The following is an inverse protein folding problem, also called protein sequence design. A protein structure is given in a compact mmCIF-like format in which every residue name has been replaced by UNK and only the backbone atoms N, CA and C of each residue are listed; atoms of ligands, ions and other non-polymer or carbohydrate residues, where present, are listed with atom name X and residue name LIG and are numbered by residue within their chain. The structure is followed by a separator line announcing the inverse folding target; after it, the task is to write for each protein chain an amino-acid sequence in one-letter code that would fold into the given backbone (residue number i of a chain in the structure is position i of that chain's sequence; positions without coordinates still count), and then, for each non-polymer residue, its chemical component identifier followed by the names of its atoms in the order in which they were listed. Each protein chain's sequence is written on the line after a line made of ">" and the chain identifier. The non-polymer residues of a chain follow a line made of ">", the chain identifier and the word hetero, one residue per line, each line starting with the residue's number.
data_IF_256602737619
#
_entry.id   IF_256602737619
#
_cell.length_a   1.000
_cell.length_b   1.000
_cell.length_c   1.000
_cell.angle_alpha   90.00
_cell.angle_beta   90.00
_cell.angle_gamma   90.00
#
_symmetry.space_group_name_H-M   'P 1'
#
loop_
_entity.id
_entity.type
_entity.pdbx_description
1 polymer ?
#
# COMPACT_ATOMS: atom_id res chain seq x y z
N UNK A 1 -14.94 19.60 -8.23
CA UNK A 1 -13.67 19.56 -8.70
C UNK A 1 -13.74 18.53 -9.94
N UNK A 2 -12.80 18.82 -11.25
CA UNK A 2 -12.62 18.20 -12.53
C UNK A 2 -12.19 16.58 -12.34
N UNK A 3 -12.59 15.60 -12.87
CA UNK A 3 -12.53 14.11 -12.32
C UNK A 3 -11.00 13.53 -12.70
N UNK A 4 -10.65 14.31 -13.75
CA UNK A 4 -8.98 14.54 -14.18
C UNK A 4 -8.08 14.81 -12.70
N UNK A 5 -8.76 15.99 -12.14
CA UNK A 5 -7.94 16.34 -11.07
C UNK A 5 -7.86 15.33 -9.86
N UNK A 6 -9.28 14.94 -9.55
CA UNK A 6 -9.55 14.41 -8.46
C UNK A 6 -8.90 12.72 -8.64
N UNK A 7 -8.65 12.01 -10.11
CA UNK A 7 -8.23 10.93 -10.04
C UNK A 7 -6.39 10.89 -9.69
N UNK A 8 -6.08 12.58 -10.78
CA UNK A 8 -4.57 12.78 -10.28
C UNK A 8 -4.07 12.51 -8.92
N UNK A 9 -4.71 13.49 -8.02
CA UNK A 9 -4.48 13.72 -6.53
C UNK A 9 -4.42 12.38 -6.29
N UNK A 10 -5.82 11.18 -6.53
CA UNK A 10 -5.74 9.88 -5.96
C UNK A 10 -3.94 9.28 -6.16
N UNK A 11 -3.90 9.32 -7.07
CA UNK A 11 -2.21 8.97 -7.79
C UNK A 11 -1.46 9.60 -7.41
N UNK A 12 -1.15 10.84 -7.15
CA UNK A 12 -0.18 11.79 -5.93
C UNK A 12 -0.21 11.10 -4.52
N UNK A 13 -1.79 11.21 -4.17
CA UNK A 13 -1.38 10.09 -2.62
C UNK A 13 -1.15 8.75 -2.63
N UNK A 14 -1.65 7.91 -3.65
CA UNK A 14 -0.85 6.67 -3.77
C UNK A 14 0.81 6.78 -3.98
N UNK A 15 1.23 7.45 -5.12
CA UNK A 15 3.00 7.67 -5.16
C UNK A 15 3.58 7.97 -3.43
N UNK A 16 2.71 9.03 -2.91
CA UNK A 16 3.12 9.44 -1.61
C UNK A 16 3.08 7.77 -0.35
N UNK A 17 1.99 7.47 -0.92
CA UNK A 17 1.63 6.37 0.20
C UNK A 17 2.60 5.26 -0.30
N UNK A 18 2.97 4.75 -1.05
CA UNK A 18 3.44 3.39 -1.45
C UNK A 18 4.78 3.64 -1.59
N UNK A 19 5.56 4.65 -1.21
CA UNK A 19 6.85 5.02 -0.87
C UNK A 19 7.06 4.74 0.77
N UNK A 20 6.18 5.67 1.50
CA UNK A 20 5.93 6.16 2.76
C UNK A 20 5.88 4.86 3.38
N UNK A 21 5.27 3.81 2.95
CA UNK A 21 4.88 2.47 3.60
C UNK A 21 5.66 1.38 3.42
N UNK A 22 6.02 1.51 2.07
CA UNK A 22 7.60 0.50 1.30
C UNK A 22 8.65 0.87 2.15
N UNK A 23 8.91 2.16 2.78
CA UNK A 23 10.07 2.62 3.36
C UNK A 23 10.18 2.37 4.86
N UNK A 24 9.26 3.05 5.19
CA UNK A 24 8.35 2.49 6.86
C UNK A 24 8.63 0.83 7.40
N UNK A 25 7.85 -0.09 6.27
CA UNK A 25 8.14 -1.64 6.34
C UNK A 25 9.19 -2.31 5.83
N UNK A 26 9.90 -2.03 5.44
CA UNK A 26 11.27 -3.07 4.88
C UNK A 26 12.00 -2.75 5.73
N UNK A 27 12.34 -1.16 6.15
CA UNK A 27 13.45 -0.45 7.24
C UNK A 27 13.29 -1.25 8.44
N UNK A 28 12.37 -1.59 8.82
CA UNK A 28 11.47 -2.08 10.31
C UNK A 28 12.08 -2.88 10.30
N UNK A 29 12.07 -4.36 9.63
CA UNK A 29 12.75 -5.61 9.86
C UNK A 29 14.45 -4.72 10.24
N UNK A 30 15.21 -4.35 9.51
CA UNK A 30 16.77 -4.02 9.82
C UNK A 30 16.44 -3.63 11.59
N UNK A 31 15.90 -2.81 11.65
CA UNK A 31 15.80 -1.66 12.58
C UNK A 31 15.83 -2.67 14.23
N UNK A 32 14.53 -3.47 14.13
CA UNK A 32 14.61 -4.45 15.01
C UNK A 32 15.91 -5.43 15.34
N UNK A 33 16.18 -5.77 14.02
CA UNK A 33 17.21 -6.19 14.01
C UNK A 33 18.73 -5.65 14.62
N UNK A 34 18.62 -4.38 14.37
CA UNK A 34 20.02 -4.00 14.60
C UNK A 34 19.59 -3.46 16.50
N UNK A 35 18.28 -2.70 16.53
CA UNK A 35 18.43 -2.51 18.20
C UNK A 35 17.74 -4.06 18.98
N UNK A 36 17.02 -4.53 18.54
CA UNK A 36 16.71 -5.86 19.57
C UNK A 36 17.24 -7.29 19.37
N UNK A 37 18.17 -7.44 18.61
CA UNK A 37 18.80 -8.45 18.20
C UNK A 37 17.62 -9.44 17.35
N UNK A 38 16.97 -9.15 17.06
CA UNK A 38 16.03 -9.79 16.23
C UNK A 38 16.73 -10.92 15.08
N UNK A 39 16.43 -12.13 15.32
CA UNK A 39 16.83 -13.08 13.99
C UNK A 39 15.66 -13.24 12.95
N UNK A 40 16.05 -13.86 11.70
CA UNK A 40 14.70 -14.18 10.51
C UNK A 40 13.49 -14.68 11.49
N UNK A 41 13.75 -15.56 12.53
CA UNK A 41 12.31 -16.28 13.05
C UNK A 41 11.35 -14.76 13.56
N UNK A 42 12.17 -14.31 14.00
CA UNK A 42 11.54 -13.05 14.91
C UNK A 42 10.90 -12.57 14.17
N UNK A 43 11.43 -11.86 12.65
CA UNK A 43 11.38 -11.09 11.62
C UNK A 43 9.87 -11.79 11.12
N UNK A 44 10.38 -12.80 10.83
CA UNK A 44 9.07 -13.76 10.12
C UNK A 44 7.40 -13.75 11.04
N UNK A 45 8.00 -13.71 11.98
CA UNK A 45 6.51 -13.82 13.40
C UNK A 45 6.16 -12.19 13.40
N UNK A 46 7.05 -11.36 13.57
CA UNK A 46 6.38 -9.74 12.91
C UNK A 46 5.38 -9.40 12.14
N UNK A 47 6.41 -10.16 10.97
CA UNK A 47 5.66 -10.06 9.69
C UNK A 47 4.84 -10.51 9.51
N UNK A 48 4.42 -12.04 9.94
CA UNK A 48 3.07 -12.97 10.25
C UNK A 48 1.96 -12.17 10.84
N UNK A 49 2.33 -11.30 11.95
CA UNK A 49 1.30 -10.94 13.16
C UNK A 49 0.79 -9.80 12.02
N UNK A 50 1.81 -9.05 11.51
CA UNK A 50 1.24 -7.87 10.51
C UNK A 50 0.17 -8.30 8.92
N UNK A 51 0.92 -9.02 8.54
CA UNK A 51 -0.09 -9.54 7.64
C UNK A 51 -1.40 -10.29 8.37
N UNK A 52 -2.04 -11.03 9.53
CA UNK A 52 -3.17 -10.64 9.67
C UNK A 52 -3.88 -9.80 9.94
N UNK A 53 -2.96 -8.57 10.86
CA UNK A 53 -3.86 -7.63 10.98
C UNK A 53 -4.30 -7.22 10.07
N UNK A 54 -3.45 -6.90 8.54
CA UNK A 54 -3.77 -6.09 7.30
C UNK A 54 -4.79 -7.16 6.62
N UNK A 55 -4.91 -8.74 6.81
CA UNK A 55 -6.02 -9.55 6.12
C UNK A 55 -7.55 -8.89 6.93
N UNK A 56 -7.58 -8.95 8.03
CA UNK A 56 -8.97 -8.42 8.54
C UNK A 56 -9.04 -7.41 8.76
N UNK A 57 -8.13 -6.14 8.63
CA UNK A 57 -8.54 -5.01 8.43
C UNK A 57 -8.44 -4.45 7.30
N UNK A 58 -8.19 -4.86 6.12
CA UNK A 58 -8.35 -4.81 4.85
C UNK A 58 -9.99 -4.73 4.35
N UNK A 59 -10.54 -6.37 4.71
CA UNK A 59 -11.78 -6.62 4.41
C UNK A 59 -12.62 -5.59 5.10
N UNK A 60 -12.48 -4.75 6.47
CA UNK A 60 -13.02 -4.18 6.59
C UNK A 60 -13.15 -2.80 6.13
N UNK A 61 -11.81 -2.42 5.87
CA UNK A 61 -11.67 -0.92 5.34
C UNK A 61 -12.55 -0.46 4.42
N UNK A 62 -12.30 -1.13 3.27
CA UNK A 62 -13.72 -0.82 1.82
C UNK A 62 -15.07 -0.79 2.44
N UNK A 63 -15.59 -1.89 3.46
CA UNK A 63 -16.74 -0.98 3.36
C UNK A 63 -17.27 -0.39 4.51
N UNK A 64 -15.89 -0.09 5.42
CA UNK A 64 -15.58 1.35 6.12
C UNK A 64 -16.07 2.62 5.41
N UNK A 65 -15.25 2.79 4.44
CA UNK A 65 -14.95 3.50 3.24
C UNK A 65 -16.10 4.16 2.67
N UNK A 66 -16.93 2.92 2.09
CA UNK A 66 -18.33 2.95 1.44
C UNK A 66 -19.56 3.82 2.48
N UNK A 67 -19.14 3.35 3.73
CA UNK A 67 -20.08 3.57 4.42
C UNK A 67 -19.85 4.87 5.48
N UNK A 68 -18.94 5.63 5.30
CA UNK A 68 -18.45 6.66 6.59
C UNK A 68 -17.95 7.69 5.32
N UNK A 69 -17.60 7.69 3.94
CA UNK A 69 -17.41 8.43 3.18
C UNK A 69 -15.39 8.16 2.76
N UNK A 70 -14.97 8.40 1.85
CA UNK A 70 -13.78 7.87 1.17
C UNK A 70 -12.92 8.94 1.72
N UNK A 71 -12.49 10.09 1.31
CA UNK A 71 -11.94 10.97 1.82
C UNK A 71 -11.35 10.94 3.39
N UNK A 72 -12.77 11.18 4.31
CA UNK A 72 -13.06 10.92 5.85
C UNK A 72 -11.92 9.89 6.21
N UNK A 73 -12.52 8.72 5.29
CA UNK A 73 -11.56 7.49 5.79
C UNK A 73 -10.42 7.31 5.52
N UNK A 74 -9.94 7.95 4.38
CA UNK A 74 -8.67 8.10 4.07
C UNK A 74 -7.80 8.77 4.82
N UNK A 75 -8.30 10.48 5.30
CA UNK A 75 -7.75 10.88 6.17
C UNK A 75 -7.37 10.41 7.46
N UNK A 76 -8.35 9.79 8.17
CA UNK A 76 -7.98 8.58 9.33
C UNK A 76 -7.05 7.89 9.65
N UNK A 77 -7.44 7.00 8.21
CA UNK A 77 -5.91 6.19 7.59
C UNK A 77 -4.60 6.56 7.34
N UNK A 78 -4.54 7.82 6.91
CA UNK A 78 -3.09 8.72 6.90
C UNK A 78 -2.96 9.08 8.27
N UNK A 79 -4.25 9.65 9.34
CA UNK A 79 -3.21 10.40 10.32
C UNK A 79 -3.18 9.67 11.22
N UNK A 80 -3.89 8.10 11.53
CA UNK A 80 -3.34 6.74 12.55
C UNK A 80 -1.76 6.65 11.65
N UNK A 81 -1.48 6.59 10.45
CA UNK A 81 -0.06 6.20 10.52
C UNK A 81 0.89 7.31 10.37
N UNK A 82 0.59 8.47 10.07
CA UNK A 82 1.27 9.57 11.11
C UNK A 82 1.69 9.74 12.49
N UNK A 83 0.47 9.60 13.14
CA UNK A 83 0.24 9.66 14.44
C UNK A 83 1.54 8.37 15.30
N UNK A 84 1.36 6.96 14.96
CA UNK A 84 2.03 6.06 15.18
C UNK A 84 3.71 5.92 14.43
N UNK A 85 3.85 7.33 13.40
CA UNK A 85 5.34 7.34 13.36
C UNK A 85 5.59 8.44 13.81
N UNK A 86 4.70 8.83 14.72
CA UNK A 86 5.16 9.79 15.70
C UNK A 86 5.67 9.20 17.00
N UNK A 87 4.84 8.47 17.42
CA UNK A 87 5.08 7.58 18.35
C UNK A 87 6.23 6.90 18.65
N UNK A 88 6.73 6.34 17.55
CA UNK A 88 7.45 5.41 17.42
C UNK A 88 9.10 6.20 17.46
N UNK A 89 9.40 6.84 17.41
CA UNK A 89 10.25 8.22 17.70
C UNK A 89 11.03 8.07 18.91
N UNK A 90 9.72 8.01 19.72
CA UNK A 90 10.27 7.99 21.76
C UNK A 90 9.46 6.45 21.87
N UNK A 91 9.32 5.71 21.32
CA UNK A 91 8.95 4.34 22.64
C UNK A 91 9.65 3.79 21.68
N UNK A 92 11.01 3.03 23.02
CA UNK A 92 12.23 2.07 22.64
C UNK A 92 12.42 0.83 22.90
N UNK A 93 11.02 0.62 22.92
CA UNK A 93 11.13 -1.23 23.20
C UNK A 93 11.19 -2.34 22.08
N UNK A 94 10.82 -3.26 21.78
CA UNK A 94 10.93 -4.07 21.01
C UNK A 94 8.93 -4.43 20.89
N UNK A 95 8.94 -4.39 22.07
CA UNK A 95 7.32 -4.81 21.81
C UNK A 95 6.07 -3.56 21.74
N UNK A 96 6.67 -2.23 21.67
CA UNK A 96 6.40 -0.96 21.48
C UNK A 96 6.20 -0.93 20.12
N UNK A 97 7.21 -1.38 19.46
CA UNK A 97 7.47 -1.23 18.18
C UNK A 97 6.36 -2.16 16.95
N UNK A 98 6.55 -3.19 17.71
CA UNK A 98 5.75 -4.27 17.29
C UNK A 98 4.19 -3.78 17.45
N UNK A 99 3.33 -3.11 18.34
CA UNK A 99 2.78 -2.23 18.24
C UNK A 99 2.15 -1.22 17.19
N UNK A 100 3.32 -0.24 17.28
CA UNK A 100 2.86 0.78 16.79
C UNK A 100 3.09 0.27 15.40
N UNK A 101 3.29 -0.96 14.76
CA UNK A 101 3.64 -1.05 13.46
C UNK A 101 2.27 -1.85 13.06
N UNK A 102 1.60 -2.65 14.13
CA UNK A 102 0.54 -3.32 14.11
C UNK A 102 -1.10 -2.41 13.57
N UNK A 103 -1.02 -1.42 14.57
CA UNK A 103 -1.80 0.27 14.78
C UNK A 103 -1.62 0.76 13.29
N UNK A 104 -0.21 1.11 12.78
CA UNK A 104 0.17 1.58 11.72
C UNK A 104 -0.49 0.84 9.97
N UNK A 105 -0.19 -0.46 10.29
CA UNK A 105 -1.14 -1.49 9.25
C UNK A 105 -2.23 -1.36 9.46
N UNK A 106 -3.16 -0.62 9.86
CA UNK A 106 -4.80 -0.84 10.11
C UNK A 106 -4.96 0.51 9.80
N UNK A 107 -3.73 1.68 10.17
CA UNK A 107 -4.30 2.93 8.98
C UNK A 107 -3.89 2.85 7.96
N UNK A 108 -2.66 1.46 7.09
CA UNK A 108 -2.96 1.79 6.09
C UNK A 108 -3.91 0.70 5.43
N UNK A 109 -5.31 -0.50 6.45
CA UNK A 109 -5.81 -0.92 5.54
C UNK A 109 -7.11 0.33 5.62
N UNK A 110 -6.95 1.51 6.00
CA UNK A 110 -8.33 2.51 5.52
C UNK A 110 -7.35 3.68 4.03
N UNK A 111 -6.36 3.06 3.77
CA UNK A 111 -5.91 3.92 2.94
C UNK A 111 -5.77 3.00 1.42
N UNK A 112 -5.58 2.23 1.34
CA UNK A 112 -5.28 1.52 0.14
C UNK A 112 -6.71 1.26 -0.63
N UNK A 113 -7.62 0.58 0.08
CA UNK A 113 -8.74 0.00 -0.46
C UNK A 113 -9.61 1.38 -1.06
N UNK A 114 -9.53 2.34 -0.19
CA UNK A 114 -10.18 3.46 -0.06
C UNK A 114 -9.97 4.30 -1.26
N UNK A 115 -8.16 4.02 -1.76
CA UNK A 115 -7.74 4.82 -3.08
C UNK A 115 -8.44 3.79 -4.07
N UNK A 116 -8.44 2.56 -3.93
CA UNK A 116 -8.87 1.55 -5.17
C UNK A 116 -10.09 2.11 -5.46
N UNK A 117 -11.25 2.20 -4.79
CA UNK A 117 -12.72 2.51 -4.42
C UNK A 117 -12.66 3.68 -5.59
N UNK A 118 -12.22 4.90 -5.03
CA UNK A 118 -12.18 6.24 -4.98
C UNK A 118 -11.78 6.53 -6.34
N UNK A 119 -10.76 5.34 -7.41
CA UNK A 119 -10.14 5.77 -8.85
C UNK A 119 -11.40 4.49 -9.93
N UNK A 120 -11.66 3.76 -9.19
CA UNK A 120 -12.48 2.57 -9.64
C UNK A 120 -13.87 2.40 -9.66
N UNK A 121 -14.90 3.18 -8.93
CA UNK A 121 -16.26 3.33 -8.47
C UNK A 121 -16.92 4.20 -9.81
N UNK A 122 -17.41 3.75 -10.44
CA UNK A 122 -18.40 4.53 -11.85
C UNK A 122 -17.72 4.73 -13.40
N UNK A 123 -16.79 3.63 -13.26
CA UNK A 123 -16.06 3.90 -13.99
C UNK A 123 -16.63 2.71 -15.20
N UNK A 124 -16.48 2.92 -16.46
CA UNK A 124 -16.80 1.88 -17.47
C UNK A 124 -15.50 1.39 -17.19
N UNK A 125 -15.91 -0.84 -17.77
CA UNK A 125 -14.96 -1.50 -17.84
C UNK A 125 -13.58 -1.50 -18.49
N UNK A 126 -13.37 -0.54 -19.25
CA UNK A 126 -12.04 -0.05 -20.30
C UNK A 126 -11.08 1.05 -19.05
N UNK A 127 -11.81 2.29 -19.12
CA UNK A 127 -11.22 3.00 -18.03
C UNK A 127 -10.99 2.73 -16.55
N UNK A 128 -11.92 1.48 -16.00
CA UNK A 128 -11.46 0.82 -14.81
C UNK A 128 -10.34 -0.10 -14.89
N UNK A 129 -10.05 -0.44 -15.95
CA UNK A 129 -8.75 -1.00 -16.57
C UNK A 129 -7.64 -0.66 -16.41
N UNK A 130 -7.75 0.56 -16.98
CA UNK A 130 -7.00 1.78 -16.98
C UNK A 130 -6.35 2.53 -15.68
N UNK A 131 -7.44 2.21 -14.96
CA UNK A 131 -7.31 3.43 -13.82
C UNK A 131 -6.41 2.49 -12.81
N UNK A 132 -6.97 1.09 -12.95
CA UNK A 132 -6.32 0.32 -12.14
C UNK A 132 -4.66 -0.50 -12.50
N UNK A 133 -4.60 0.29 -13.61
CA UNK A 133 -3.28 -0.43 -13.96
C UNK A 133 -2.21 0.70 -13.89
N UNK A 134 -2.89 2.13 -14.12
CA UNK A 134 -1.82 3.14 -13.52
C UNK A 134 -1.48 2.94 -11.62
N UNK A 135 -2.64 2.67 -11.37
CA UNK A 135 -2.37 2.71 -9.96
C UNK A 135 -1.30 1.57 -9.30
N UNK A 136 -1.61 0.49 -9.96
CA UNK A 136 -0.55 -0.60 -9.69
C UNK A 136 1.04 -0.22 -10.30
N UNK A 137 1.28 0.95 -11.38
CA UNK A 137 2.49 1.10 -11.55
C UNK A 137 2.70 1.97 -10.51
N UNK A 138 2.20 2.98 -10.14
CA UNK A 138 2.43 3.48 -9.25
C UNK A 138 2.86 3.70 -8.04
N UNK A 139 2.41 2.40 -7.51
CA UNK A 139 2.50 1.93 -6.37
C UNK A 139 3.71 1.12 -6.17
N UNK A 140 4.32 0.37 -7.55
CA UNK A 140 5.03 -0.36 -7.67
C UNK A 140 6.42 -0.05 -7.61
N UNK A 141 6.50 1.77 -8.85
CA UNK A 141 7.12 2.36 -8.65
C UNK A 141 7.86 3.03 -7.95
N UNK A 142 6.61 3.73 -6.65
CA UNK A 142 7.31 4.24 -6.19
C UNK A 142 7.73 3.32 -4.66
N UNK A 143 7.62 2.38 -4.08
CA UNK A 143 7.89 1.20 -3.70
C UNK A 143 9.29 0.41 -4.08
N UNK A 144 9.07 0.59 -5.45
CA UNK A 144 10.99 0.17 -5.48
C UNK A 144 11.79 1.47 -5.40
N UNK A 145 11.46 2.51 -5.57
CA UNK A 145 11.95 3.82 -5.16
C UNK A 145 12.54 4.21 -3.70
N UNK A 146 11.71 3.91 -3.28
CA UNK A 146 11.70 3.25 -1.62
C UNK A 146 12.77 2.24 -0.98
N UNK A 147 12.79 1.07 -1.45
CA UNK A 147 13.52 0.26 -1.56
C UNK A 147 14.95 0.68 -1.98
N UNK A 148 15.24 1.28 -3.19
CA UNK A 148 16.50 1.64 -3.51
C UNK A 148 17.11 2.81 -2.85
N UNK A 149 16.40 3.74 -2.64
CA UNK A 149 17.40 5.20 -2.10
C UNK A 149 16.93 4.54 -0.22
N UNK A 150 16.16 4.05 0.18
CA UNK A 150 15.90 3.94 1.63
C UNK A 150 17.38 3.64 2.40
N UNK A 151 17.94 2.74 2.31
CA UNK A 151 18.84 2.15 2.82
C UNK A 151 20.04 3.48 2.56
N UNK A 152 20.52 3.81 1.54
CA UNK A 152 20.92 5.16 1.55
C UNK A 152 20.39 5.94 2.86
N UNK A 153 19.34 6.57 3.04
CA UNK A 153 18.78 7.25 3.72
C UNK A 153 18.80 6.48 5.34
N UNK A 154 18.72 5.56 5.38
CA UNK A 154 19.01 5.34 6.95
C UNK A 154 20.30 5.10 7.26
N UNK A 155 21.52 4.72 6.54
CA UNK A 155 22.76 5.04 6.34
C UNK A 155 23.31 6.60 6.93
N UNK A 156 22.89 7.35 6.08
CA UNK A 156 23.46 8.87 5.52
C UNK A 156 22.72 9.63 7.10
N UNK A 157 21.13 9.40 7.11
CA UNK A 157 20.19 10.24 8.02
C UNK A 157 20.16 9.64 9.26
N UNK A 158 21.13 8.65 9.61
CA UNK A 158 20.33 7.37 10.73
C UNK A 158 18.92 6.44 10.81
N UNK A 159 19.17 5.94 12.05
CA UNK A 159 17.42 4.89 12.08
C UNK A 159 16.47 5.45 12.47
N UNK A 160 16.37 7.01 13.20
CA UNK A 160 15.03 7.43 13.55
C UNK A 160 14.90 7.65 11.89
N UNK A 161 15.70 8.34 10.69
CA UNK A 161 14.53 8.27 9.77
C UNK A 161 13.44 7.54 9.37
N UNK A 162 13.60 5.92 9.50
CA UNK A 162 12.22 5.04 9.34
C UNK A 162 11.40 5.33 10.22
N UNK A 163 10.84 6.58 10.83
CA UNK A 163 10.18 7.17 11.42
C UNK A 163 9.80 8.46 10.97
N UNK A 164 10.60 9.90 11.06
CA UNK A 164 10.34 11.18 10.13
C UNK A 164 10.22 11.12 8.84
N UNK A 165 10.90 10.19 8.36
CA UNK A 165 10.67 10.31 6.42
C UNK A 165 9.10 9.65 6.25
N UNK A 166 8.43 8.60 6.63
CA UNK A 166 7.23 8.55 6.88
C UNK A 166 6.01 9.56 7.28
N UNK A 167 6.47 10.17 8.72
CA UNK A 167 5.79 11.01 9.01
C UNK A 167 5.51 12.67 7.97
N UNK A 168 6.51 12.72 7.44
CA UNK A 168 6.74 13.96 6.71
C UNK A 168 5.83 13.47 5.67
N UNK A 169 5.88 12.47 4.84
CA UNK A 169 5.18 11.85 3.63
C UNK A 169 3.73 12.15 4.19
N UNK A 170 3.16 11.35 5.26
CA UNK A 170 1.98 11.21 5.91
C UNK A 170 1.25 12.41 6.00
N UNK A 171 2.41 13.35 6.81
CA UNK A 171 2.08 14.76 6.49
C UNK A 171 1.73 15.25 5.18
N UNK A 172 2.56 15.57 3.95
CA UNK A 172 1.97 16.10 2.76
C UNK A 172 0.57 15.51 2.33
N UNK A 173 0.39 14.43 2.62
CA UNK A 173 -0.68 13.84 2.00
C UNK A 173 -1.68 13.95 2.89
N UNK A 174 -1.88 14.60 3.87
CA UNK A 174 -2.85 15.37 4.82
C UNK A 174 -2.98 16.49 4.60
N UNK A 175 -2.11 17.31 3.02
CA UNK A 175 -1.81 18.25 2.98
C UNK A 175 -3.14 18.66 1.95
N UNK A 176 -2.77 17.22 0.82
CA UNK A 176 -3.26 16.95 -0.38
C UNK A 176 -4.84 17.09 0.14
N UNK A 177 -4.68 15.95 0.72
CA UNK A 177 -6.32 15.69 1.74
C UNK A 177 -7.20 16.56 2.02
N UNK A 178 -6.58 17.16 2.87
CA UNK A 178 -7.23 18.39 2.81
C UNK A 178 -7.62 19.68 1.75
N UNK A 179 -6.67 19.60 0.56
CA UNK A 179 -6.71 20.59 -0.49
C UNK A 179 -8.10 20.09 -1.41
N UNK A 180 -8.53 18.45 -1.21
CA UNK A 180 -9.07 18.08 -2.08
C UNK A 180 -10.58 18.70 -1.77
N UNK A 181 -11.33 18.76 -2.58
CA UNK A 181 -12.92 19.07 -2.28
C UNK A 181 -13.84 17.47 -3.42
N UNK A 182 -14.25 16.98 -2.73
CA UNK A 182 -15.08 15.99 -3.03
C UNK A 182 -15.63 16.02 -4.46
N UNK A 183 -15.84 15.48 -5.41
CA UNK A 183 -16.40 15.38 -6.68
C UNK A 183 -17.81 15.83 -6.37
N UNK A 184 -18.15 16.93 -7.44
CA UNK A 184 -19.62 17.15 -7.33
C UNK A 184 -20.57 16.01 -8.10
N UNK A 185 -21.00 15.53 -7.33
CA UNK A 185 -21.64 14.09 -7.82
C UNK A 185 -20.74 12.99 -7.66
N UNK A 186 -21.07 12.20 -7.04
CA UNK A 186 -20.99 10.79 -7.45
C UNK A 186 -22.01 10.55 -6.90
N UNK A 187 -23.54 10.81 -7.57
CA UNK A 187 -24.97 10.58 -7.50
C UNK A 187 -25.43 9.92 -8.63
N UNK A 188 -24.47 9.11 -9.40
CA UNK A 188 -24.21 8.48 -10.79
C UNK A 188 -24.99 7.06 -10.21
N UNK A 189 -24.51 6.39 -9.15
CA UNK A 189 -25.92 5.39 -8.87
C UNK A 189 -27.17 4.90 -8.61
N UNK A 190 -28.05 6.02 -8.87
CA UNK A 190 -29.71 5.95 -9.06
C UNK A 190 -29.95 6.69 -10.74
N UNK A 191 -29.01 6.85 -11.49
CA UNK A 191 -29.50 7.26 -12.55
C UNK A 191 -28.96 6.47 -14.38
N UNK A 192 -28.26 5.43 -13.74
CA UNK A 192 -27.80 4.26 -14.64
C UNK A 192 -28.65 4.09 -16.08
N UNK A 193 -29.74 4.45 -16.84
CA UNK A 193 -30.62 4.15 -17.08
C UNK A 193 -30.59 2.11 -17.47
N UNK A 194 -31.87 1.81 -18.30
CA UNK A 194 -31.79 0.08 -18.68
C UNK A 194 -30.96 -0.32 -19.33
N UNK A 195 -30.50 1.33 -20.49
CA UNK A 195 -29.47 0.82 -21.51
C UNK A 195 -28.20 1.03 -21.42
N UNK A 196 -27.79 2.00 -20.15
CA UNK A 196 -26.50 1.44 -20.12
C UNK A 196 -25.92 0.65 -19.46
N UNK A 197 -26.88 -0.35 -18.44
CA UNK A 197 -26.98 -1.32 -18.27
C UNK A 197 -27.05 -2.61 -18.94
N UNK A 198 -27.50 -2.30 -20.11
CA UNK A 198 -27.54 -3.61 -21.14
C UNK A 198 -26.21 -3.43 -21.98
N UNK A 199 -25.55 -2.29 -22.72
CA UNK A 199 -24.46 -2.00 -23.19
C UNK A 199 -23.37 -2.50 -22.16
N UNK A 200 -23.01 -2.12 -21.01
CA UNK A 200 -22.19 -3.10 -20.07
C UNK A 200 -22.01 -4.34 -20.23
N UNK A 201 -23.30 -5.18 -20.26
CA UNK A 201 -23.89 -6.58 -20.29
C UNK A 201 -23.03 -7.41 -21.69
N UNK A 202 -23.27 -6.28 -22.81
CA UNK A 202 -23.30 -6.91 -24.06
C UNK A 202 -21.79 -6.61 -24.38
N UNK A 203 -20.75 -5.95 -23.78
CA UNK A 203 -19.43 -5.71 -23.96
C UNK A 203 -18.65 -6.58 -23.08
N UNK A 204 -19.67 -7.12 -21.62
CA UNK A 204 -18.66 -7.88 -20.97
C UNK A 204 -19.13 -9.33 -21.50
N UNK A 205 -20.15 -9.43 -22.34
CA UNK A 205 -20.71 -11.11 -23.25
C UNK A 205 -19.80 -11.51 -24.36
N UNK A 206 -18.52 -11.17 -24.12
CA UNK A 206 -17.45 -11.14 -25.09
C UNK A 206 -16.48 -12.23 -24.73
N UNK A 207 -16.61 -12.38 -23.14
CA UNK A 207 -15.92 -13.09 -22.09
C UNK A 207 -16.57 -14.41 -21.84
N UNK A 208 -16.39 -15.64 -21.86
CA UNK A 208 -17.28 -16.89 -22.21
C UNK A 208 -17.22 -16.68 -20.01
N UNK A 209 -18.17 -17.16 -19.73
CA UNK A 209 -18.41 -17.73 -18.24
C UNK A 209 -17.03 -18.18 -17.28
N UNK A 210 -16.89 -19.34 -18.54
CA UNK A 210 -15.80 -20.24 -18.25
C UNK A 210 -14.50 -19.72 -18.18
N UNK A 211 -14.59 -18.18 -18.81
CA UNK A 211 -13.58 -18.08 -18.75
C UNK A 211 -13.14 -16.84 -17.44
N UNK A 212 -14.11 -16.10 -17.44
CA UNK A 212 -14.39 -15.63 -16.28
C UNK A 212 -14.01 -15.99 -14.62
N UNK A 213 -14.82 -17.33 -14.78
CA UNK A 213 -14.55 -18.49 -13.69
C UNK A 213 -12.89 -18.71 -13.51
N UNK A 214 -12.54 -19.05 -14.51
CA UNK A 214 -10.79 -19.53 -14.60
C UNK A 214 -9.90 -18.50 -14.46
N UNK A 215 -10.01 -16.76 -14.64
CA UNK A 215 -9.59 -15.52 -13.80
C UNK A 215 -9.62 -15.55 -12.72
N UNK A 216 -10.80 -15.82 -12.19
CA UNK A 216 -11.10 -15.58 -10.65
C UNK A 216 -10.47 -16.71 -9.97
N UNK A 217 -10.57 -17.92 -10.27
CA UNK A 217 -9.68 -19.02 -10.01
C UNK A 217 -8.12 -19.17 -9.89
N UNK A 218 -7.65 -18.33 -11.09
CA UNK A 218 -6.09 -18.40 -10.98
C UNK A 218 -5.74 -16.97 -9.89
N UNK A 219 -6.51 -16.26 -9.98
CA UNK A 219 -6.10 -14.96 -8.98
C UNK A 219 -6.18 -15.46 -7.74
N UNK A 220 -7.26 -15.76 -6.98
CA UNK A 220 -7.55 -16.41 -5.95
C UNK A 220 -6.31 -17.48 -5.40
N UNK A 221 -5.68 -17.99 -6.36
CA UNK A 221 -4.42 -18.92 -6.34
C UNK A 221 -3.17 -17.76 -6.35
N UNK A 222 -2.98 -17.61 -7.16
CA UNK A 222 -1.27 -16.37 -7.44
C UNK A 222 -1.29 -14.87 -6.21
N UNK A 223 -2.44 -14.65 -6.01
CA UNK A 223 -2.52 -13.28 -5.33
C UNK A 223 -2.14 -14.19 -4.29
N UNK A 224 -2.35 -14.89 -3.52
CA UNK A 224 -1.90 -15.29 -2.13
C UNK A 224 -0.44 -15.90 -2.06
N UNK A 225 -0.10 -16.42 -2.86
CA UNK A 225 0.94 -17.09 -3.38
C UNK A 225 2.63 -15.86 -3.33
N UNK A 226 1.90 -15.21 -4.36
CA UNK A 226 2.87 -13.57 -4.54
C UNK A 226 3.18 -13.06 -3.07
N UNK A 227 1.95 -12.84 -2.46
CA UNK A 227 2.33 -12.18 -1.33
C UNK A 227 3.05 -12.97 -0.09
N UNK A 228 2.90 -13.98 0.02
CA UNK A 228 3.17 -14.98 1.06
C UNK A 228 4.76 -14.84 0.71
N UNK A 229 5.22 -15.23 -0.79
CA UNK A 229 6.55 -14.99 -1.26
C UNK A 229 6.86 -13.36 -1.22
N UNK A 230 6.56 -12.53 -0.91
CA UNK A 230 7.34 -11.30 -1.13
C UNK A 230 7.20 -11.10 1.03
N UNK A 231 6.15 -11.15 1.78
CA UNK A 231 6.11 -11.03 2.95
C UNK A 231 7.24 -12.10 3.32
N UNK A 232 7.63 -13.46 2.69
CA UNK A 232 8.50 -14.18 2.99
C UNK A 232 9.81 -13.44 2.85
N UNK A 233 9.98 -13.02 1.62
CA UNK A 233 11.31 -12.74 1.81
C UNK A 233 11.90 -11.47 2.20
N UNK A 234 10.84 -10.31 2.09
CA UNK A 234 11.34 -8.40 3.23
C UNK A 234 11.37 -9.05 4.48
N UNK A 235 11.16 -10.27 5.15
CA UNK A 235 11.46 -10.07 6.94
C UNK A 235 12.99 -10.96 6.72
N UNK A 236 13.49 -11.48 6.11
CA UNK A 236 14.36 -12.01 5.52
C UNK A 236 15.48 -11.70 5.56
N UNK A 237 15.42 -9.98 4.50
CA UNK A 237 16.79 -9.68 3.44
C UNK A 237 17.44 -9.19 4.96
N UNK A 238 17.33 -8.73 6.25
CA UNK A 238 18.41 -8.58 7.25
C UNK A 238 19.28 -9.35 7.70
N UNK A 239 18.83 -10.64 7.43
CA UNK A 239 20.02 -11.92 7.70
C UNK A 239 20.57 -12.39 6.73
N UNK A 240 19.93 -12.46 5.40
CA UNK A 240 20.12 -12.57 4.19
C UNK A 240 21.90 -11.86 3.75
N UNK A 241 21.46 -10.69 4.35
CA UNK A 241 22.49 -9.21 3.79
C UNK A 241 23.14 -9.22 5.06
N UNK A 242 23.24 -9.55 6.06
CA UNK A 242 24.45 -10.09 7.08
C UNK A 242 24.92 -11.15 6.57
N UNK A 243 24.66 -12.33 6.22
CA UNK A 243 25.20 -13.11 5.70
C UNK A 243 26.54 -12.98 4.75
N UNK A 244 25.87 -12.56 3.40
CA UNK A 244 26.86 -11.89 2.67
C UNK A 244 27.67 -10.39 2.54
N UNK A 245 27.29 -9.91 4.31
CA UNK A 245 28.44 -9.07 4.37
C UNK A 245 28.25 -7.53 3.92
N UNK A 246 26.53 -7.47 3.31
CA UNK A 246 26.27 -6.48 2.31
C UNK A 246 25.57 -5.28 3.40
N UNK A 247 25.84 -4.15 2.98
CA UNK A 247 24.96 -2.64 3.63
C UNK A 247 23.40 -2.46 3.30
N UNK A 248 23.15 -2.03 4.38
CA UNK A 248 21.53 -1.91 4.24
C UNK A 248 21.62 -0.52 3.08
N UNK A 249 22.07 -0.50 2.55
CA UNK A 249 22.01 0.20 1.02
C UNK A 249 21.97 -0.66 -0.17
N UNK A 250 22.89 -1.32 0.15
CA UNK A 250 23.32 -2.33 -1.09
C UNK A 250 21.96 -3.81 -0.75
N UNK A 251 21.59 -4.13 0.13
CA UNK A 251 20.34 -4.85 0.65
C UNK A 251 18.74 -4.39 0.04
N UNK A 252 18.66 -2.72 0.35
CA UNK A 252 17.74 -2.35 -0.28
C UNK A 252 17.88 -2.00 -2.42
N UNK A 253 18.70 -1.93 -2.65
CA UNK A 253 19.14 -1.58 -4.21
C UNK A 253 18.76 -3.55 -4.80
N UNK A 254 19.37 -4.06 -4.08
CA UNK A 254 19.27 -5.88 -4.63
C UNK A 254 17.46 -6.07 -4.48
N UNK A 255 16.75 -5.16 -3.12
CA UNK A 255 15.89 -6.02 -3.04
C UNK A 255 14.89 -5.17 -4.01
N UNK A 256 15.01 -4.12 -4.41
CA UNK A 256 14.11 -3.09 -5.26
C UNK A 256 13.95 -3.74 -7.04
N UNK A 257 14.75 -4.61 -7.14
CA UNK A 257 14.60 -5.36 -8.30
C UNK A 257 13.39 -6.20 -8.55
N UNK A 258 12.72 -6.90 -7.35
CA UNK A 258 10.93 -7.17 -7.37
C UNK A 258 10.45 -6.22 -7.78
N UNK A 259 10.67 -4.74 -7.31
CA UNK A 259 9.28 -3.88 -7.48
C UNK A 259 9.43 -3.63 -9.04
N UNK A 260 10.83 -3.37 -9.65
CA UNK A 260 11.19 -2.70 -10.78
C UNK A 260 10.51 -4.08 -11.58
N UNK A 261 10.43 -5.24 -11.52
CA UNK A 261 10.12 -6.48 -12.02
C UNK A 261 8.37 -6.46 -12.18
N UNK A 262 7.82 -5.30 -11.21
CA UNK A 262 6.26 -5.90 -11.19
C UNK A 262 6.06 -4.28 -11.86
N UNK A 263 6.79 -3.48 -12.06
CA UNK A 263 6.51 -1.96 -12.54
C UNK A 263 6.86 -2.39 -14.27
N UNK A 264 7.25 -3.42 -14.63
CA UNK A 264 7.58 -3.98 -16.17
C UNK A 264 6.03 -5.08 -16.55
N UNK A 265 5.89 -5.62 -15.63
CA UNK A 265 4.35 -6.78 -15.61
C UNK A 265 3.35 -6.30 -15.82
N UNK A 266 2.91 -4.91 -15.16
CA UNK A 266 1.74 -4.28 -15.29
C UNK A 266 1.70 -2.89 -16.33
#
# INVERSE_FOLDING_TARGET
>A
MNRNVYKLNCYIIEALNAFGTAFYYTYLFFYLQHFFGFDRILNLYVCALGGLFYLVGSFFGGKFSQKNGYIKTLKLGVFTMAAMMSAGMGLDTAKEQIVIMLLWVLGMCLTWPTLEAMISEGEDPIRLSNSIGIYNIIWAAFSALAFFIGGAIVEGLGWKSIFWVPLLIHGLQLIVLKLMKEPIHLDATNNATGEDLQLLDDNNSTISGDTKKAFMQMAWIANPLAYMAANTIIPLVPDISKGFGLSTMLAGFICSIFYISRVVTF
#
